data_IF_406906608471
#
_entry.id   IF_406906608471
#
_cell.length_a   1.000
_cell.length_b   1.000
_cell.length_c   1.000
_cell.angle_alpha   90.00
_cell.angle_beta   90.00
_cell.angle_gamma   90.00
#
_symmetry.space_group_name_H-M   'P 1'
#
loop_
_entity.id
_entity.type
_entity.pdbx_description
1 polymer ?
#
# COMPACT_ATOMS: atom_id res chain seq x y z
N UNK A 1 25.04 -17.70 33.45
CA UNK A 1 24.07 -18.14 32.19
C UNK A 1 24.88 -17.28 31.04
N UNK A 2 25.33 -18.04 29.95
CA UNK A 2 25.84 -17.43 29.14
C UNK A 2 24.74 -17.31 27.59
N UNK A 3 25.61 -15.70 26.96
CA UNK A 3 23.90 -15.32 26.25
C UNK A 3 24.38 -16.26 25.15
N UNK A 4 24.12 -17.61 25.12
CA UNK A 4 24.10 -18.49 24.27
C UNK A 4 23.12 -19.57 24.37
N UNK A 5 22.78 -19.58 25.75
CA UNK A 5 21.26 -20.09 26.49
C UNK A 5 19.85 -19.77 26.55
N UNK A 6 19.92 -18.53 26.23
CA UNK A 6 19.01 -17.58 25.88
C UNK A 6 18.19 -17.34 24.50
N UNK A 7 16.84 -17.89 24.56
CA UNK A 7 15.76 -17.32 23.16
C UNK A 7 15.67 -16.34 22.91
N UNK A 8 16.77 -15.69 22.08
CA UNK A 8 16.20 -14.33 21.57
C UNK A 8 15.48 -13.87 20.22
N UNK A 9 14.53 -13.07 20.32
CA UNK A 9 14.46 -12.97 18.92
C UNK A 9 14.91 -12.49 18.03
N UNK A 10 15.20 -13.38 16.80
CA UNK A 10 15.79 -12.76 15.71
C UNK A 10 14.93 -12.49 14.49
N UNK A 11 15.32 -11.47 13.70
CA UNK A 11 14.55 -10.80 12.80
C UNK A 11 15.39 -9.80 11.91
N UNK A 12 15.20 -10.15 10.21
CA UNK A 12 16.23 -9.32 9.56
C UNK A 12 15.22 -8.01 9.15
N UNK A 13 13.71 -7.50 10.07
CA UNK A 13 13.33 -6.45 9.45
C UNK A 13 13.75 -5.60 10.85
N UNK A 14 14.47 -4.59 9.96
CA UNK A 14 15.30 -3.18 10.45
C UNK A 14 14.33 -2.17 11.65
N UNK A 15 14.75 -2.28 12.61
CA UNK A 15 14.22 -1.47 13.69
C UNK A 15 13.62 0.12 12.99
N UNK A 16 14.56 0.18 12.21
CA UNK A 16 14.60 1.54 11.44
C UNK A 16 13.69 1.25 10.40
N UNK A 17 12.31 2.68 10.06
CA UNK A 17 11.76 2.70 8.94
C UNK A 17 12.60 2.99 7.71
N UNK A 18 13.19 3.81 7.42
CA UNK A 18 13.80 4.58 6.28
C UNK A 18 12.55 4.50 5.18
N UNK A 19 11.35 5.07 5.32
CA UNK A 19 10.06 4.89 4.71
C UNK A 19 10.68 5.75 2.88
N UNK A 20 11.31 6.95 2.86
CA UNK A 20 11.77 8.24 1.61
C UNK A 20 12.44 7.41 0.82
N UNK A 21 12.91 6.27 1.23
CA UNK A 21 13.87 5.20 0.75
C UNK A 21 13.32 3.62 0.22
N UNK A 22 12.28 2.78 0.98
CA UNK A 22 11.85 1.77 1.37
C UNK A 22 10.55 1.80 0.28
N UNK A 23 9.65 2.84 0.70
CA UNK A 23 8.70 3.42 -0.06
C UNK A 23 8.54 2.94 -1.74
N UNK A 24 9.29 3.29 -2.53
CA UNK A 24 9.21 3.59 -3.84
C UNK A 24 9.89 2.32 -4.12
N UNK A 25 10.88 1.55 -3.76
CA UNK A 25 10.98 -0.02 -3.89
C UNK A 25 9.79 -0.89 -3.95
N UNK A 26 8.66 -1.01 -2.88
CA UNK A 26 7.45 -1.40 -2.60
C UNK A 26 6.70 -0.93 -3.87
N UNK A 27 6.65 0.04 -3.99
CA UNK A 27 5.58 0.73 -5.30
C UNK A 27 6.34 -0.20 -6.66
N UNK A 28 7.68 -0.41 -6.84
CA UNK A 28 8.25 -0.61 -7.99
C UNK A 28 8.25 -2.38 -8.37
N UNK A 29 7.99 -2.76 -6.85
CA UNK A 29 7.50 -4.68 -6.99
C UNK A 29 6.66 -4.65 -7.26
N UNK A 30 5.49 -3.85 -6.38
CA UNK A 30 3.99 -3.72 -7.02
C UNK A 30 3.54 -3.85 -8.09
N UNK A 31 4.26 -2.93 -8.58
CA UNK A 31 3.84 -2.70 -10.69
C UNK A 31 4.76 -4.20 -11.30
N UNK A 32 5.73 -4.54 -10.63
CA UNK A 32 6.59 -5.76 -11.11
C UNK A 32 6.07 -7.03 -11.15
N UNK A 33 5.16 -6.92 -9.92
CA UNK A 33 4.13 -8.40 -9.88
C UNK A 33 2.78 -8.18 -10.69
N UNK A 34 2.36 -7.12 -11.54
CA UNK A 34 1.35 -6.30 -11.75
C UNK A 34 0.34 -6.98 -10.74
N UNK A 35 0.52 -5.85 -9.46
CA UNK A 35 -0.42 -6.74 -7.99
C UNK A 35 -2.28 -6.01 -8.96
N UNK A 36 -2.10 -5.13 -8.97
CA UNK A 36 -3.81 -4.52 -9.47
C UNK A 36 -4.58 -5.93 -10.38
N UNK A 37 -3.61 -6.31 -11.13
CA UNK A 37 -4.44 -7.37 -12.01
C UNK A 37 -4.82 -8.49 -11.30
N UNK A 38 -3.44 -9.07 -10.89
CA UNK A 38 -3.77 -10.30 -10.11
C UNK A 38 -4.84 -9.97 -8.59
N UNK A 39 -5.23 -8.78 -7.99
CA UNK A 39 -6.21 -8.69 -7.19
C UNK A 39 -7.89 -8.23 -7.64
N UNK A 40 -7.60 -8.23 -9.29
CA UNK A 40 -8.96 -8.29 -10.02
C UNK A 40 -9.02 -9.45 -10.30
N UNK A 41 -7.96 -10.53 -10.74
CA UNK A 41 -8.35 -11.55 -10.90
C UNK A 41 -8.87 -12.64 -9.85
N UNK A 42 -8.73 -12.32 -8.31
CA UNK A 42 -8.91 -13.17 -7.23
C UNK A 42 -10.41 -12.74 -6.81
N UNK A 43 -10.98 -10.99 -7.05
CA UNK A 43 -12.13 -10.97 -6.65
C UNK A 43 -13.33 -11.16 -7.81
N UNK A 44 -12.81 -12.21 -8.94
CA UNK A 44 -13.61 -12.26 -9.62
C UNK A 44 -14.77 -12.89 -9.84
N UNK A 45 -16.19 -13.03 -9.53
CA UNK A 45 -17.51 -12.73 -9.15
C UNK A 45 -17.98 -12.35 -7.64
N UNK A 46 -16.75 -11.39 -6.84
CA UNK A 46 -17.44 -10.84 -6.00
C UNK A 46 -18.25 -9.70 -5.95
N UNK A 47 -18.81 -9.50 -4.84
CA UNK A 47 -20.05 -8.24 -5.08
C UNK A 47 -19.24 -6.79 -5.37
N UNK A 48 -19.63 -6.42 -6.35
CA UNK A 48 -18.98 -5.37 -7.26
C UNK A 48 -19.28 -3.78 -6.32
N UNK A 49 -18.59 -2.94 -5.88
CA UNK A 49 -17.56 -1.87 -4.76
C UNK A 49 -17.66 -1.22 -5.97
N UNK A 50 -17.79 -0.17 -6.33
CA UNK A 50 -17.51 1.14 -7.15
C UNK A 50 -17.66 2.25 -6.69
N UNK A 51 -16.46 2.98 -6.51
CA UNK A 51 -16.11 4.30 -5.89
C UNK A 51 -16.29 4.98 -7.07
N UNK A 52 -16.58 6.02 -7.21
CA UNK A 52 -16.33 6.83 -8.47
C UNK A 52 -15.70 8.43 -8.23
N UNK A 53 -14.47 8.30 -8.57
CA UNK A 53 -13.65 9.76 -8.60
C UNK A 53 -13.72 10.76 -8.96
N UNK A 54 -13.79 11.87 -8.48
CA UNK A 54 -14.14 13.18 -9.10
C UNK A 54 -12.93 13.17 -9.63
N UNK A 55 -12.72 14.19 -10.71
CA UNK A 55 -11.69 14.39 -11.90
C UNK A 55 -10.98 15.31 -10.89
N UNK A 56 -9.90 15.15 -10.96
CA UNK A 56 -8.85 16.71 -10.29
C UNK A 56 -9.03 17.45 -11.82
N UNK A 57 -8.96 18.99 -11.58
CA UNK A 57 -8.08 19.74 -12.53
C UNK A 57 -6.91 19.40 -12.67
N UNK A 58 -6.56 19.18 -13.95
CA UNK A 58 -4.96 19.02 -14.27
C UNK A 58 -4.15 20.20 -14.66
N UNK A 59 -4.38 21.08 -13.54
CA UNK A 59 -3.36 22.43 -13.36
C UNK A 59 -2.98 22.63 -11.98
N UNK A 60 -1.91 22.93 -11.28
CA UNK A 60 -1.39 23.68 -10.04
C UNK A 60 -0.71 22.60 -9.46
N UNK A 61 0.01 22.39 -8.76
CA UNK A 61 0.73 21.59 -7.80
C UNK A 61 -0.58 20.48 -6.98
N UNK A 62 -0.32 19.23 -6.74
CA UNK A 62 -0.75 19.15 -5.72
C UNK A 62 -1.02 19.48 -4.39
N UNK A 63 -1.50 19.53 -3.82
CA UNK A 63 -2.09 20.13 -2.02
C UNK A 63 -2.45 19.04 -1.35
N UNK A 64 -2.26 19.30 0.14
CA UNK A 64 -2.67 18.17 1.28
C UNK A 64 -3.99 17.94 1.20
N UNK A 65 -5.23 18.97 0.67
CA UNK A 65 -6.60 18.39 0.30
C UNK A 65 -6.62 17.28 -1.07
N UNK A 66 -5.86 17.49 -1.85
CA UNK A 66 -5.67 15.91 -2.82
C UNK A 66 -5.11 14.71 -2.58
N UNK A 67 -3.77 14.75 -1.48
CA UNK A 67 -3.81 13.93 -0.48
C UNK A 67 -4.49 13.29 0.21
N UNK A 68 -5.10 13.93 0.82
CA UNK A 68 -6.17 13.46 1.46
C UNK A 68 -7.27 12.82 1.29
N UNK A 69 -7.93 13.30 -0.15
CA UNK A 69 -8.93 12.82 -0.65
C UNK A 69 -8.27 11.60 -1.18
N UNK A 70 -7.05 11.31 -1.80
CA UNK A 70 -7.05 9.99 -2.66
C UNK A 70 -6.43 8.78 -1.59
N UNK A 71 -5.70 9.51 0.10
CA UNK A 71 -5.85 8.35 0.84
C UNK A 71 -6.75 7.86 1.39
N UNK A 72 -8.19 8.38 1.86
CA UNK A 72 -9.10 8.01 1.85
C UNK A 72 -9.96 7.39 1.05
N UNK A 73 -9.79 7.75 -0.42
CA UNK A 73 -10.08 6.54 -1.58
C UNK A 73 -9.88 5.56 -1.54
N UNK A 74 -8.66 5.58 -1.53
CA UNK A 74 -7.59 4.00 -1.29
C UNK A 74 -7.76 3.67 -0.35
N UNK A 75 -8.19 3.59 0.94
CA UNK A 75 -8.40 3.46 1.93
C UNK A 75 -9.40 2.19 1.92
N UNK A 76 -10.61 2.83 1.63
CA UNK A 76 -11.90 2.84 0.89
C UNK A 76 -11.83 1.40 0.12
N UNK A 77 -11.45 1.48 -0.88
CA UNK A 77 -11.31 0.44 -2.20
C UNK A 77 -10.69 -0.74 -1.56
N UNK A 78 -9.54 -0.33 -0.61
CA UNK A 78 -8.58 -1.82 -0.30
C UNK A 78 -9.76 -2.24 0.30
N UNK A 79 -10.20 -1.75 1.51
CA UNK A 79 -10.97 -2.50 2.33
C UNK A 79 -11.99 -3.56 1.58
N UNK A 80 -12.87 -2.62 0.99
CA UNK A 80 -13.59 -3.88 -0.23
C UNK A 80 -12.80 -4.54 -1.26
N UNK A 81 -11.60 -4.61 -1.45
CA UNK A 81 -10.93 -5.25 -2.15
C UNK A 81 -10.69 -6.94 -1.52
N UNK A 82 -9.85 -6.26 -0.32
CA UNK A 82 -10.01 -7.99 0.94
C UNK A 82 -11.22 -9.45 1.40
#
# INVERSE_FOLDING_TARGET
MSKENINLPKTEFSMKANLQNKEPGIVDFWNKIDLYNNLRATSKGKEKFVLHDGPPYANGNIHMGTALNKILKDLVVKFHQM
#
